data_IF_097203352730
#
_entry.id   IF_097203352730
#
_cell.length_a   1.000
_cell.length_b   1.000
_cell.length_c   1.000
_cell.angle_alpha   90.00
_cell.angle_beta   90.00
_cell.angle_gamma   90.00
#
_symmetry.space_group_name_H-M   'P 1'
#
loop_
_entity.id
_entity.type
_entity.pdbx_description
1 polymer ?
#
# COMPACT_ATOMS: atom_id res chain seq x y z
N UNK A 1 -38.75 14.79 -37.25
CA UNK A 1 -38.87 14.02 -36.70
C UNK A 1 -38.70 13.86 -35.13
N UNK A 2 -39.19 13.69 -34.18
CA UNK A 2 -39.02 13.34 -32.88
C UNK A 2 -40.56 11.77 -32.47
N UNK A 3 -39.41 10.72 -32.14
CA UNK A 3 -40.24 9.79 -31.65
C UNK A 3 -41.67 9.36 -33.00
N UNK A 4 -41.09 9.72 -33.83
CA UNK A 4 -42.57 9.63 -35.03
C UNK A 4 -43.06 10.60 -35.46
N UNK A 5 -43.54 11.17 -34.24
CA UNK A 5 -43.94 13.25 -34.43
C UNK A 5 -43.43 13.86 -35.49
N UNK A 6 -44.22 14.43 -36.37
CA UNK A 6 -42.99 15.87 -37.09
C UNK A 6 -42.91 16.86 -36.90
N UNK A 7 -42.49 17.93 -36.72
CA UNK A 7 -42.27 19.07 -36.01
C UNK A 7 -43.48 19.75 -37.42
N UNK A 8 -44.00 20.86 -36.99
CA UNK A 8 -43.79 21.68 -35.08
C UNK A 8 -44.30 20.44 -34.05
N UNK A 9 -43.25 20.77 -33.10
CA UNK A 9 -43.38 20.08 -31.53
C UNK A 9 -44.14 20.87 -30.49
N UNK A 10 -45.15 20.55 -30.25
CA UNK A 10 -45.70 20.99 -28.31
C UNK A 10 -44.62 20.53 -27.55
N UNK A 11 -44.63 21.63 -26.66
CA UNK A 11 -43.58 21.36 -25.22
C UNK A 11 -43.76 20.16 -24.61
N UNK A 12 -44.99 19.47 -24.65
CA UNK A 12 -44.95 17.79 -24.31
C UNK A 12 -44.07 17.03 -25.35
N UNK A 13 -44.15 17.15 -26.40
CA UNK A 13 -43.07 16.76 -27.15
C UNK A 13 -41.73 16.96 -27.40
N UNK A 14 -41.36 18.16 -27.68
CA UNK A 14 -40.04 18.72 -27.82
C UNK A 14 -39.90 19.72 -27.03
N UNK A 15 -39.05 21.02 -26.29
CA UNK A 15 -38.27 22.07 -25.78
C UNK A 15 -37.98 22.52 -27.44
N UNK A 16 -37.45 21.60 -28.05
CA UNK A 16 -36.33 22.13 -28.74
C UNK A 16 -36.85 22.82 -29.85
N UNK A 17 -36.02 24.37 -30.23
CA UNK A 17 -36.54 24.98 -31.21
C UNK A 17 -35.75 24.67 -32.72
N UNK A 18 -36.35 25.08 -33.80
CA UNK A 18 -36.19 24.42 -35.36
C UNK A 18 -35.86 26.04 -35.90
N UNK A 19 -35.16 26.54 -36.09
CA UNK A 19 -34.81 27.42 -37.21
C UNK A 19 -35.07 27.17 -38.84
N UNK A 20 -36.15 27.64 -39.12
CA UNK A 20 -36.16 26.90 -40.64
C UNK A 20 -35.67 27.84 -41.69
N UNK A 21 -35.07 28.61 -41.21
CA UNK A 21 -34.15 29.90 -42.20
C UNK A 21 -33.00 29.24 -42.33
N UNK A 22 -32.48 28.78 -41.14
CA UNK A 22 -30.99 28.32 -40.99
C UNK A 22 -30.94 27.05 -41.98
N UNK A 23 -30.34 27.21 -43.15
CA UNK A 23 -30.18 26.27 -44.46
C UNK A 23 -29.69 24.98 -43.90
N UNK A 24 -29.58 24.85 -42.69
CA UNK A 24 -28.26 23.25 -41.96
C UNK A 24 -29.19 22.71 -41.12
N UNK A 25 -30.46 22.59 -41.24
CA UNK A 25 -31.88 22.06 -40.53
C UNK A 25 -31.57 21.68 -39.12
N UNK A 26 -30.75 22.95 -38.03
CA UNK A 26 -30.33 22.38 -36.91
C UNK A 26 -31.01 22.52 -35.94
N UNK A 27 -31.32 21.83 -34.91
CA UNK A 27 -32.02 21.92 -33.80
C UNK A 27 -31.29 21.85 -32.99
N UNK A 28 -31.50 23.69 -31.59
CA UNK A 28 -30.96 23.50 -30.38
C UNK A 28 -32.04 24.33 -29.36
N UNK A 29 -31.30 24.07 -28.16
CA UNK A 29 -32.11 24.90 -27.17
C UNK A 29 -31.50 24.82 -26.39
N UNK A 30 -31.79 26.13 -25.18
CA UNK A 30 -30.63 26.60 -24.05
C UNK A 30 -31.04 25.61 -22.97
N UNK A 31 -31.89 24.54 -23.08
CA UNK A 31 -31.60 23.63 -22.17
C UNK A 31 -32.21 22.50 -22.08
N UNK A 32 -31.73 21.36 -21.98
CA UNK A 32 -32.41 20.29 -21.85
C UNK A 32 -33.34 19.86 -21.23
N UNK A 33 -35.10 19.65 -21.45
CA UNK A 33 -35.79 18.93 -20.32
C UNK A 33 -36.07 17.45 -20.58
N UNK A 34 -36.79 16.73 -19.80
CA UNK A 34 -36.98 15.57 -20.14
C UNK A 34 -37.70 14.99 -21.08
N UNK A 35 -38.69 15.57 -21.50
CA UNK A 35 -39.61 15.39 -22.59
C UNK A 35 -38.47 15.60 -23.64
N UNK A 36 -37.36 16.09 -24.00
CA UNK A 36 -36.48 16.17 -24.86
C UNK A 36 -35.75 14.65 -25.11
N UNK A 37 -36.02 13.90 -24.36
CA UNK A 37 -35.54 12.35 -24.74
C UNK A 37 -36.08 11.67 -25.86
N UNK A 38 -34.89 11.31 -26.66
CA UNK A 38 -35.85 9.91 -27.83
C UNK A 38 -35.16 10.08 -28.74
N UNK A 39 -35.37 9.43 -30.13
CA UNK A 39 -34.98 9.19 -31.33
C UNK A 39 -35.60 10.37 -32.16
N UNK A 40 -34.99 11.23 -32.64
CA UNK A 40 -34.81 12.47 -33.86
C UNK A 40 -34.49 11.82 -34.95
N UNK A 41 -35.28 12.02 -36.28
CA UNK A 41 -35.36 11.30 -37.42
C UNK A 41 -35.23 12.92 -38.44
N UNK A 42 -33.72 13.20 -38.79
CA UNK A 42 -33.37 14.01 -40.32
C UNK A 42 -34.21 13.19 -41.05
N UNK A 43 -35.10 13.86 -42.30
CA UNK A 43 -35.34 13.36 -43.54
C UNK A 43 -35.26 14.54 -44.60
N UNK A 44 -33.89 14.19 -45.41
CA UNK A 44 -33.92 15.23 -46.71
C UNK A 44 -34.49 14.30 -47.50
N UNK A 45 -35.42 15.25 -48.35
CA UNK A 45 -35.82 14.70 -49.39
C UNK A 45 -35.79 15.37 -50.38
N UNK A 46 -35.64 15.22 -51.90
CA UNK A 46 -35.47 15.48 -52.98
C UNK A 46 -36.54 14.91 -54.37
N UNK A 47 -36.54 15.27 -55.02
CA UNK A 47 -37.90 14.98 -56.02
C UNK A 47 -38.10 13.57 -56.02
N UNK A 48 -36.67 12.82 -56.52
CA UNK A 48 -36.28 11.61 -56.76
C UNK A 48 -35.73 10.62 -55.51
N UNK A 49 -35.57 11.09 -54.13
CA UNK A 49 -34.65 10.00 -53.19
C UNK A 49 -35.04 10.89 -52.02
N UNK A 50 -35.18 10.12 -50.95
CA UNK A 50 -35.31 10.78 -49.60
C UNK A 50 -34.43 9.52 -48.68
N UNK A 51 -33.05 10.58 -47.40
CA UNK A 51 -33.00 10.25 -47.06
C UNK A 51 -32.64 10.00 -45.50
N UNK A 52 -32.63 9.12 -44.31
CA UNK A 52 -33.27 9.77 -42.92
C UNK A 52 -32.24 9.16 -42.58
N UNK A 53 -31.97 10.11 -41.42
CA UNK A 53 -30.93 10.09 -40.62
C UNK A 53 -31.45 10.23 -38.80
N UNK A 54 -30.77 9.18 -38.26
CA UNK A 54 -31.36 8.73 -36.67
C UNK A 54 -30.54 9.06 -35.87
N UNK A 55 -30.92 10.04 -34.93
CA UNK A 55 -29.89 10.53 -33.38
C UNK A 55 -30.70 10.28 -32.56
N UNK A 56 -30.15 9.25 -31.35
CA UNK A 56 -31.07 8.78 -30.00
C UNK A 56 -30.47 9.95 -29.17
N UNK A 57 -31.33 10.88 -28.56
CA UNK A 57 -30.82 11.56 -27.61
C UNK A 57 -31.45 10.75 -26.12
N UNK A 58 -29.96 10.96 -25.17
CA UNK A 58 -30.21 9.96 -23.88
C UNK A 58 -29.91 11.49 -23.23
N UNK A 59 -30.94 11.00 -21.71
CA UNK A 59 -30.22 11.95 -20.68
C UNK A 59 -28.93 11.42 -19.23
N UNK A 60 -28.26 11.45 -19.10
CA UNK A 60 -27.71 10.95 -17.73
C UNK A 60 -28.30 11.90 -16.58
N UNK A 61 -29.06 10.56 -15.87
CA UNK A 61 -29.50 11.43 -14.76
C UNK A 61 -28.75 11.32 -13.68
N UNK A 62 -27.28 10.90 -13.26
CA UNK A 62 -26.33 11.53 -12.82
C UNK A 62 -24.92 11.24 -13.21
N UNK A 63 -23.98 12.18 -12.85
CA UNK A 63 -22.22 12.25 -12.77
C UNK A 63 -21.89 11.08 -11.96
N UNK A 64 -21.77 9.67 -12.58
CA UNK A 64 -20.78 9.33 -11.31
C UNK A 64 -19.73 8.67 -10.89
N UNK A 65 -19.59 9.62 -10.00
CA UNK A 65 -18.05 10.25 -9.33
C UNK A 65 -17.64 8.83 -9.01
N UNK A 66 -16.39 8.90 -9.73
CA UNK A 66 -15.34 7.04 -9.25
C UNK A 66 -15.72 7.21 -7.69
N UNK A 67 -15.61 5.84 -7.00
CA UNK A 67 -16.09 5.36 -5.82
C UNK A 67 -15.01 4.70 -5.62
N UNK A 68 -13.86 5.36 -4.52
CA UNK A 68 -12.97 4.27 -4.33
C UNK A 68 -13.33 2.65 -3.61
N UNK A 69 -12.75 1.45 -4.55
CA UNK A 69 -12.90 0.31 -4.03
C UNK A 69 -12.29 -0.28 -3.34
N UNK A 70 -11.12 -0.20 -3.81
CA UNK A 70 -9.91 -0.29 -3.14
C UNK A 70 -8.77 1.00 -3.00
N UNK A 71 -8.33 1.43 -1.44
CA UNK A 71 -7.60 2.42 -0.90
C UNK A 71 -6.14 2.05 -1.06
N UNK A 72 -5.21 2.42 -1.79
CA UNK A 72 -3.53 2.14 -1.32
C UNK A 72 -3.25 2.37 0.03
N UNK A 73 -2.56 1.62 0.93
CA UNK A 73 -1.97 1.64 2.13
C UNK A 73 -0.61 2.39 2.27
N UNK A 74 -0.41 2.71 2.88
CA UNK A 74 1.17 3.23 3.44
C UNK A 74 2.24 2.03 3.41
N UNK A 75 3.32 2.43 3.05
CA UNK A 75 4.19 1.59 3.17
C UNK A 75 5.42 2.29 3.44
N UNK A 76 6.43 1.09 4.19
CA UNK A 76 6.93 1.40 4.76
C UNK A 76 8.56 0.07 3.98
N UNK A 77 9.72 0.88 3.59
CA UNK A 77 10.49 -0.08 3.13
C UNK A 77 11.86 -0.18 3.10
N UNK A 78 12.93 -0.97 2.74
CA UNK A 78 14.62 -0.40 3.18
C UNK A 78 14.70 -0.42 1.35
N UNK A 79 15.70 0.44 1.44
CA UNK A 79 16.35 0.72 -0.26
C UNK A 79 17.33 -0.35 -0.49
N UNK A 80 16.71 -1.03 -2.22
CA UNK A 80 17.29 -2.04 -2.48
C UNK A 80 16.08 -3.08 -2.73
N UNK A 81 14.82 -2.78 -1.75
CA UNK A 81 13.52 -3.81 -1.78
C UNK A 81 12.75 -3.48 -3.10
N UNK A 82 12.00 -3.84 -3.17
CA UNK A 82 10.32 -3.90 -4.20
C UNK A 82 9.31 -3.30 -3.53
N UNK A 83 8.31 -2.59 -3.95
CA UNK A 83 7.73 -1.96 -3.73
C UNK A 83 5.97 -2.59 -4.83
N UNK A 84 4.83 -2.52 -4.73
CA UNK A 84 3.62 -2.53 -5.05
C UNK A 84 2.52 -2.09 -4.43
N UNK A 85 2.08 -0.93 -5.09
CA UNK A 85 0.67 -0.51 -4.69
C UNK A 85 0.17 -0.67 -5.73
N UNK A 86 -1.22 -0.37 -5.32
CA UNK A 86 -3.00 -1.02 -5.70
C UNK A 86 -3.85 -0.18 -5.16
N UNK A 87 -4.52 0.56 -6.19
CA UNK A 87 -5.56 1.71 -6.32
C UNK A 87 -7.07 1.20 -6.97
N UNK A 88 -8.13 1.40 -6.75
CA UNK A 88 -9.35 0.91 -7.87
C UNK A 88 -10.31 1.56 -7.45
N UNK A 89 -11.13 1.94 -8.20
CA UNK A 89 -12.46 2.25 -7.93
C UNK A 89 -13.64 1.93 -9.06
N UNK A 90 -14.33 2.34 -8.57
CA UNK A 90 -15.94 2.38 -9.17
C UNK A 90 -16.24 3.13 -10.36
N UNK A 91 -16.58 3.58 -11.62
CA UNK A 91 -16.46 4.33 -12.58
C UNK A 91 -18.07 4.17 -13.02
N UNK A 92 -18.58 3.14 -12.85
CA UNK A 92 -19.99 2.89 -13.44
C UNK A 92 -20.17 2.92 -15.12
N UNK A 93 -21.35 3.01 -15.84
CA UNK A 93 -20.99 2.49 -17.01
C UNK A 93 -21.42 3.93 -17.56
N UNK A 94 -19.96 3.98 -18.66
CA UNK A 94 -19.34 4.97 -19.77
C UNK A 94 -20.71 4.84 -21.25
N UNK A 95 -21.73 5.14 -21.18
CA UNK A 95 -22.97 5.38 -22.05
C UNK A 95 -22.44 6.55 -23.54
N UNK A 96 -21.77 7.35 -23.12
CA UNK A 96 -20.78 8.04 -23.95
C UNK A 96 -19.87 7.26 -24.73
N UNK A 97 -20.01 7.60 -26.45
CA UNK A 97 -19.04 6.56 -26.69
C UNK A 97 -17.62 7.43 -27.04
N UNK A 98 -17.47 8.50 -26.62
CA UNK A 98 -16.20 9.50 -26.78
C UNK A 98 -15.73 9.80 -25.68
N UNK A 99 -16.44 9.36 -24.29
CA UNK A 99 -15.82 9.20 -23.25
C UNK A 99 -15.28 8.19 -22.30
N UNK A 100 -14.22 8.50 -21.92
CA UNK A 100 -12.93 8.10 -21.68
C UNK A 100 -12.56 7.52 -20.35
N UNK A 101 -12.67 6.35 -19.56
CA UNK A 101 -11.91 6.29 -18.15
C UNK A 101 -9.93 6.01 -18.16
N UNK A 102 -9.47 6.90 -17.04
CA UNK A 102 -8.30 7.00 -17.13
C UNK A 102 -8.29 6.61 -15.73
N UNK A 103 -6.87 6.08 -15.73
CA UNK A 103 -6.45 5.73 -13.68
C UNK A 103 -4.93 5.59 -14.60
N UNK A 104 -4.09 6.68 -13.57
CA UNK A 104 -3.07 7.16 -13.46
C UNK A 104 -2.29 7.50 -12.02
N UNK A 105 -0.99 6.64 -12.06
CA UNK A 105 0.04 6.66 -10.67
C UNK A 105 0.97 7.90 -11.15
N UNK A 106 0.99 8.77 -10.28
CA UNK A 106 2.12 9.56 -10.49
C UNK A 106 2.55 9.90 -8.99
N UNK A 107 4.61 10.51 -8.50
CA UNK A 107 4.95 10.72 -7.41
C UNK A 107 4.62 12.23 -7.00
N UNK A 108 4.33 12.55 -5.98
CA UNK A 108 3.52 14.32 -5.78
C UNK A 108 5.00 14.98 -5.03
N UNK A 109 5.35 15.54 -5.32
CA UNK A 109 6.93 16.50 -5.13
C UNK A 109 5.89 17.72 -4.75
N UNK A 110 5.84 18.57 -3.24
CA UNK A 110 5.10 19.62 -3.17
C UNK A 110 4.26 20.11 -3.34
N UNK A 111 3.34 18.95 -3.70
CA UNK A 111 2.00 18.79 -4.39
C UNK A 111 1.60 19.11 -5.96
N UNK A 112 2.77 18.58 -6.44
CA UNK A 112 3.29 18.85 -8.39
C UNK A 112 3.29 17.61 -8.99
N UNK A 113 2.01 16.70 -9.55
CA UNK A 113 2.50 15.80 -10.13
C UNK A 113 3.48 15.24 -11.14
N UNK A 114 4.64 14.34 -10.64
CA UNK A 114 5.65 14.28 -11.50
C UNK A 114 5.48 12.29 -11.96
N UNK A 115 5.66 12.27 -13.72
CA UNK A 115 5.89 11.04 -13.78
C UNK A 115 7.11 9.99 -13.04
N UNK A 116 6.40 8.74 -12.87
CA UNK A 116 7.26 8.01 -12.06
C UNK A 116 7.95 6.75 -13.61
N UNK A 117 9.38 7.45 -13.61
CA UNK A 117 9.76 6.55 -14.90
C UNK A 117 10.33 5.07 -14.46
N UNK A 118 11.08 4.98 -13.26
CA UNK A 118 11.63 3.43 -12.86
C UNK A 118 10.55 2.19 -12.55
N UNK A 119 9.50 2.73 -12.16
CA UNK A 119 8.19 1.71 -12.09
C UNK A 119 7.16 1.08 -13.31
N UNK A 120 6.85 0.59 -13.05
CA UNK A 120 5.87 -0.39 -14.07
C UNK A 120 3.96 0.04 -13.92
N UNK A 121 3.28 0.59 -14.54
CA UNK A 121 2.11 0.70 -14.23
C UNK A 121 1.77 -0.37 -15.20
N UNK A 122 0.30 -1.15 -14.58
CA UNK A 122 -0.65 -1.90 -14.87
C UNK A 122 -1.55 -2.02 -14.55
N UNK A 123 -2.50 -1.65 -15.94
CA UNK A 123 -4.25 -1.04 -15.62
C UNK A 123 -5.04 -2.60 -15.36
N UNK A 124 -5.99 -2.64 -14.57
CA UNK A 124 -6.95 -4.14 -14.77
C UNK A 124 -8.54 -3.44 -14.45
N UNK A 125 -9.03 -3.91 -15.01
CA UNK A 125 -10.71 -3.47 -15.18
C UNK A 125 -11.26 -4.73 -14.97
N UNK A 126 -12.50 -4.50 -14.39
CA UNK A 126 -13.66 -5.57 -13.94
C UNK A 126 -14.87 -4.95 -14.41
N UNK A 127 -15.77 -5.94 -14.31
CA UNK A 127 -17.42 -6.20 -14.57
C UNK A 127 -17.59 -4.95 -15.99
N UNK A 128 -17.13 -5.25 -16.76
CA UNK A 128 -17.53 -4.78 -18.29
C UNK A 128 -16.80 -3.27 -18.06
N UNK A 129 -15.73 -3.07 -17.45
CA UNK A 129 -15.24 -1.72 -17.43
C UNK A 129 -15.66 -0.96 -16.15
N UNK A 130 -16.96 -1.07 -15.54
CA UNK A 130 -17.62 -0.19 -14.46
C UNK A 130 -16.43 -0.68 -12.93
N UNK A 131 -15.46 -1.30 -12.77
CA UNK A 131 -14.69 -1.23 -11.95
C UNK A 131 -12.99 -1.01 -12.75
N UNK A 132 -12.17 -0.01 -12.20
CA UNK A 132 -10.53 0.19 -12.74
C UNK A 132 -10.09 0.29 -11.71
N UNK A 133 -8.72 -0.31 -11.69
CA UNK A 133 -7.69 -0.38 -10.70
C UNK A 133 -6.44 -0.46 -11.61
N UNK A 134 -5.44 -0.40 -10.73
CA UNK A 134 -4.15 -0.36 -11.48
C UNK A 134 -2.78 -0.43 -10.55
N UNK A 135 -1.98 -1.44 -11.03
CA UNK A 135 -0.94 -1.64 -10.01
C UNK A 135 0.38 -0.96 -10.62
N UNK A 136 1.13 -0.08 -9.27
CA UNK A 136 2.08 0.45 -9.76
C UNK A 136 3.25 -0.18 -8.88
N UNK A 137 4.40 -0.79 -9.57
CA UNK A 137 5.63 -1.91 -8.95
C UNK A 137 6.92 -1.04 -9.37
N UNK A 138 7.79 -0.48 -8.17
CA UNK A 138 8.69 -0.37 -8.90
C UNK A 138 9.77 -1.37 -8.01
N UNK A 139 10.56 -1.97 -9.05
CA UNK A 139 11.36 -2.76 -8.56
C UNK A 139 12.83 -2.92 -7.65
N UNK A 140 13.37 -1.61 -7.74
CA UNK A 140 14.55 -1.32 -6.85
C UNK A 140 14.53 -0.10 -6.40
N UNK A 141 14.13 0.31 -5.03
CA UNK A 141 13.54 1.44 -4.11
C UNK A 141 15.08 2.24 -4.28
N UNK A 142 15.15 3.23 -3.85
CA UNK A 142 15.71 3.93 -3.83
C UNK A 142 15.65 5.94 -3.08
N UNK A 143 16.74 6.36 -2.14
CA UNK A 143 16.52 7.12 -1.80
C UNK A 143 15.10 8.20 -2.32
N UNK A 144 15.34 8.52 -3.57
CA UNK A 144 14.85 9.73 -4.48
C UNK A 144 12.86 8.71 -4.65
N UNK A 145 13.01 7.82 -4.20
CA UNK A 145 11.62 6.75 -4.68
C UNK A 145 10.42 7.28 -3.07
N UNK A 146 11.57 7.16 -2.30
CA UNK A 146 10.26 8.17 -1.03
C UNK A 146 9.44 8.99 -1.13
N UNK A 147 8.57 9.08 -0.24
CA UNK A 147 7.76 10.13 -0.16
C UNK A 147 6.06 9.92 -0.80
N UNK A 148 5.12 10.73 -1.09
CA UNK A 148 3.60 10.75 -1.68
C UNK A 148 3.66 10.18 -2.87
N UNK A 149 2.87 9.44 -2.92
CA UNK A 149 2.01 8.88 -4.09
C UNK A 149 0.99 9.12 -4.56
N UNK A 150 -0.02 8.94 -6.06
CA UNK A 150 -1.31 9.48 -5.87
C UNK A 150 -1.37 8.56 -7.04
N UNK A 151 -2.66 8.01 -6.65
CA UNK A 151 -3.70 7.14 -7.67
C UNK A 151 -4.25 8.45 -8.09
N UNK A 152 -4.66 8.31 -9.29
CA UNK A 152 -5.84 9.76 -10.29
C UNK A 152 -6.83 9.03 -10.82
N UNK A 153 -7.68 9.01 -10.72
CA UNK A 153 -8.71 8.23 -11.57
C UNK A 153 -9.69 9.62 -12.05
N UNK A 154 -9.63 9.98 -13.20
CA UNK A 154 -10.78 10.25 -14.14
C UNK A 154 -11.66 9.65 -14.55
N UNK A 155 -13.23 9.51 -14.54
CA UNK A 155 -14.30 9.06 -15.41
C UNK A 155 -15.05 10.22 -16.25
N UNK A 156 -15.26 9.45 -17.53
CA UNK A 156 -15.62 10.37 -18.72
C UNK A 156 -16.87 10.83 -17.88
N UNK A 157 -17.42 10.30 -17.63
CA UNK A 157 -18.65 10.83 -16.47
C UNK A 157 -18.94 11.73 -15.30
N UNK A 158 -17.55 11.66 -15.17
CA UNK A 158 -17.14 12.82 -13.64
C UNK A 158 -16.50 13.83 -14.28
N UNK A 159 -17.07 15.04 -13.34
CA UNK A 159 -16.64 16.60 -13.24
C UNK A 159 -15.67 16.47 -12.69
N UNK A 160 -15.23 15.66 -11.20
CA UNK A 160 -14.21 15.41 -10.13
C UNK A 160 -13.24 14.25 -10.51
N UNK A 161 -12.24 14.52 -10.44
CA UNK A 161 -11.12 12.95 -10.33
C UNK A 161 -11.08 12.86 -9.15
N UNK A 162 -11.27 11.07 -8.94
CA UNK A 162 -11.08 10.50 -7.65
C UNK A 162 -9.37 10.69 -6.96
N UNK A 163 -8.70 11.03 -5.95
CA UNK A 163 -7.71 11.28 -5.96
C UNK A 163 -7.29 10.25 -4.55
N UNK A 164 -6.07 9.20 -4.90
CA UNK A 164 -6.06 8.52 -3.70
C UNK A 164 -4.61 8.28 -3.31
N UNK A 165 -4.46 9.02 -2.16
CA UNK A 165 -2.58 9.30 -2.03
C UNK A 165 -2.05 7.84 -0.80
N UNK A 166 -1.08 7.84 -1.08
CA UNK A 166 0.11 6.93 -0.41
C UNK A 166 0.96 7.30 0.16
N UNK A 167 1.23 6.97 0.93
CA UNK A 167 3.08 7.07 1.38
C UNK A 167 3.59 6.18 1.59
N UNK A 168 5.36 6.48 1.00
CA UNK A 168 5.99 5.65 1.06
C UNK A 168 7.53 6.05 1.84
N UNK A 169 7.47 5.58 2.77
CA UNK A 169 8.67 5.72 3.55
C UNK A 169 10.04 4.88 4.05
N UNK A 170 11.05 5.16 4.71
CA UNK A 170 11.89 4.62 4.53
C UNK A 170 11.32 3.93 5.95
N UNK A 171 12.46 2.27 5.73
CA UNK A 171 11.49 1.38 6.87
C UNK A 171 12.66 1.75 8.03
N UNK A 172 12.53 1.73 9.52
CA UNK A 172 13.49 2.46 10.10
C UNK A 172 14.34 1.37 10.62
N UNK A 173 15.82 1.01 10.36
CA UNK A 173 16.27 0.09 11.14
C UNK A 173 16.09 0.00 12.94
N UNK A 174 15.96 -1.23 13.28
CA UNK A 174 15.55 -2.12 14.23
C UNK A 174 17.07 -1.85 14.51
N UNK A 175 17.52 -0.90 14.98
CA UNK A 175 18.95 -0.32 15.85
C UNK A 175 18.75 -0.91 17.24
N UNK A 176 19.26 -2.16 17.71
CA UNK A 176 19.05 -2.70 18.85
C UNK A 176 19.11 -1.08 19.82
N UNK A 177 17.95 -0.56 20.43
CA UNK A 177 18.19 0.48 21.89
C UNK A 177 19.45 -0.02 22.44
N UNK A 178 19.71 1.60 22.97
CA UNK A 178 20.71 1.16 24.29
C UNK A 178 20.47 0.66 24.95
N UNK A 179 19.19 0.23 25.13
CA UNK A 179 18.70 -0.11 26.76
C UNK A 179 18.75 -1.41 26.08
N UNK A 180 18.65 -2.45 25.64
CA UNK A 180 18.61 -3.77 24.74
C UNK A 180 20.44 -4.13 24.72
N UNK A 181 21.10 -3.47 24.31
CA UNK A 181 22.72 -3.30 24.64
C UNK A 181 23.08 -3.22 25.51
N UNK A 182 22.46 -1.80 26.71
CA UNK A 182 23.31 -2.07 27.98
C UNK A 182 22.66 -3.61 28.62
N UNK A 183 21.76 -4.19 28.67
CA UNK A 183 21.32 -5.40 29.27
C UNK A 183 21.64 -6.86 28.62
N UNK A 184 22.39 -6.42 27.58
CA UNK A 184 23.10 -7.71 26.99
C UNK A 184 24.45 -7.09 27.49
N UNK A 185 25.37 -6.16 28.11
CA UNK A 185 26.58 -6.09 28.44
C UNK A 185 26.52 -6.09 29.83
N UNK A 186 25.40 -5.73 30.87
CA UNK A 186 25.50 -6.35 31.91
C UNK A 186 25.02 -7.97 32.32
N UNK A 187 23.97 -8.67 31.42
CA UNK A 187 24.19 -10.05 31.56
C UNK A 187 25.52 -10.28 31.30
N UNK A 188 26.27 -10.25 29.92
CA UNK A 188 28.01 -10.86 29.74
C UNK A 188 28.79 -10.19 30.85
N UNK A 189 29.00 -9.58 31.39
CA UNK A 189 29.62 -9.05 32.62
C UNK A 189 28.97 -10.04 34.04
N UNK A 190 27.65 -10.38 34.16
CA UNK A 190 27.51 -10.70 35.80
C UNK A 190 27.80 -12.49 35.35
N UNK A 191 28.09 -13.46 33.95
CA UNK A 191 28.32 -14.37 33.54
C UNK A 191 28.99 -14.35 33.81
N UNK A 192 30.26 -13.96 33.11
CA UNK A 192 31.41 -13.67 33.57
C UNK A 192 32.42 -13.56 35.12
N UNK A 193 32.01 -12.59 35.92
CA UNK A 193 32.01 -11.94 37.12
C UNK A 193 32.11 -14.04 38.03
N UNK A 194 30.19 -14.31 37.44
CA UNK A 194 30.21 -15.12 38.50
C UNK A 194 31.40 -17.10 38.02
N UNK A 195 31.80 -16.89 37.00
CA UNK A 195 32.74 -17.66 36.20
C UNK A 195 34.00 -17.88 37.11
N UNK A 196 34.78 -16.27 36.93
CA UNK A 196 36.18 -15.80 37.85
C UNK A 196 35.51 -16.58 39.43
N UNK A 197 34.47 -16.50 39.99
CA UNK A 197 34.07 -17.07 41.01
C UNK A 197 33.94 -18.13 41.61
N UNK A 198 33.19 -18.88 39.98
CA UNK A 198 33.42 -20.43 40.27
C UNK A 198 34.93 -20.88 39.97
N UNK A 199 35.85 -20.07 39.41
CA UNK A 199 36.97 -20.74 39.33
C UNK A 199 37.90 -20.44 40.45
N UNK A 200 37.62 -19.29 41.16
CA UNK A 200 37.97 -19.29 42.60
C UNK A 200 37.96 -20.05 43.33
N UNK A 201 36.36 -20.52 43.30
CA UNK A 201 36.24 -21.44 44.60
C UNK A 201 36.45 -22.71 44.18
N UNK A 202 37.26 -23.21 42.65
CA UNK A 202 37.29 -24.32 42.75
C UNK A 202 38.95 -24.21 43.33
N UNK A 203 39.70 -23.44 42.90
CA UNK A 203 41.00 -23.32 43.31
C UNK A 203 41.29 -23.05 44.74
N UNK A 204 40.06 -22.79 45.84
CA UNK A 204 40.21 -22.59 47.06
C UNK A 204 39.78 -24.30 47.23
N UNK A 205 39.19 -24.56 46.94
CA UNK A 205 38.60 -25.90 47.36
C UNK A 205 39.36 -26.88 46.70
N UNK A 206 40.63 -27.00 46.07
CA UNK A 206 41.13 -27.72 45.48
C UNK A 206 42.66 -27.83 46.39
N UNK A 207 42.75 -26.30 46.94
CA UNK A 207 44.25 -25.58 47.83
C UNK A 207 43.60 -26.38 49.49
N UNK A 208 42.46 -26.72 49.47
CA UNK A 208 41.95 -26.84 51.14
C UNK A 208 42.18 -28.35 50.95
N UNK A 209 41.59 -28.87 49.87
CA UNK A 209 41.84 -30.36 49.90
C UNK A 209 43.53 -30.93 49.54
N UNK A 210 44.33 -30.28 49.14
CA UNK A 210 46.02 -30.46 49.09
C UNK A 210 46.16 -30.30 50.80
N UNK A 211 45.85 -28.99 51.60
CA UNK A 211 46.17 -28.82 52.60
C UNK A 211 46.16 -30.15 53.60
N UNK A 212 44.69 -30.00 53.53
CA UNK A 212 44.05 -31.50 54.43
C UNK A 212 44.94 -32.91 54.06
N UNK A 213 45.00 -33.18 52.48
CA UNK A 213 46.25 -34.08 52.53
C UNK A 213 47.79 -33.82 53.03
N UNK A 214 47.85 -32.57 53.21
CA UNK A 214 49.69 -32.28 53.94
C UNK A 214 49.25 -32.38 55.80
N UNK A 215 48.62 -32.16 56.52
CA UNK A 215 47.87 -32.69 57.85
C UNK A 215 47.60 -34.54 57.76
N UNK A 216 46.81 -34.69 57.02
CA UNK A 216 46.56 -36.33 57.19
C UNK A 216 47.81 -36.96 56.95
N UNK A 217 48.99 -36.53 56.15
CA UNK A 217 50.58 -37.72 55.96
C UNK A 217 51.03 -37.04 56.84
N UNK A 218 50.92 -36.15 57.57
CA UNK A 218 51.94 -35.35 59.09
C UNK A 218 51.07 -36.40 60.10
N UNK A 219 50.32 -36.90 60.47
CA UNK A 219 49.59 -37.78 61.00
C UNK A 219 49.79 -39.17 60.87
N UNK A 220 50.27 -39.72 59.72
CA UNK A 220 50.72 -41.01 59.26
C UNK A 220 52.11 -41.49 59.83
N UNK A 221 52.81 -40.33 59.96
CA UNK A 221 54.07 -40.26 60.38
C UNK A 221 54.80 -40.41 61.59
N UNK A 222 53.61 -39.76 62.58
CA UNK A 222 53.88 -39.90 64.25
C UNK A 222 53.37 -40.97 65.20
N UNK A 223 53.53 -42.09 64.73
CA UNK A 223 53.12 -43.47 65.93
C UNK A 223 53.75 -44.59 65.64
N UNK A 224 55.21 -44.39 65.83
CA UNK A 224 55.70 -46.04 65.99
C UNK A 224 57.09 -45.66 67.08
N UNK A 225 56.78 -45.90 67.95
CA UNK A 225 57.91 -46.45 69.09
C UNK A 225 57.56 -46.35 70.41
N UNK A 226 56.39 -47.41 71.42
CA UNK A 226 56.90 -47.88 72.16
C UNK A 226 56.67 -49.17 73.13
N UNK A 227 57.94 -49.92 73.00
CA UNK A 227 57.89 -50.98 73.65
C UNK A 227 57.86 -51.08 75.12
N UNK A 228 56.97 -52.12 75.81
CA UNK A 228 57.56 -52.88 76.87
C UNK A 228 58.97 -52.52 77.82
N UNK A 229 58.83 -53.01 79.15
CA UNK A 229 59.17 -52.63 80.43
C UNK A 229 60.28 -53.86 80.56
N UNK A 230 61.43 -53.89 81.40
CA UNK A 230 60.93 -54.76 82.57
C UNK A 230 62.74 -53.77 83.36
N UNK A 231 62.05 -54.05 84.79
CA UNK A 231 62.90 -54.21 86.16
C UNK A 231 64.01 -53.83 86.55
N UNK A 232 64.68 -53.37 87.08
CA UNK A 232 65.60 -53.81 88.48
C UNK A 232 65.53 -53.57 89.88
N UNK A 233 65.41 -53.47 91.08
CA UNK A 233 65.78 -52.53 92.22
C UNK A 233 67.57 -52.56 92.42
N UNK A 234 67.84 -51.65 93.22
CA UNK A 234 67.58 -51.65 95.47
C UNK A 234 67.93 -50.67 95.82
N UNK A 235 67.46 -50.03 97.20
CA UNK A 235 67.78 -49.70 98.25
C UNK A 235 67.23 -47.86 98.68
#
# INVERSE_FOLDING_TARGET
FKNGKPHPWSKDVSSFIVYPEAANQTIYSPRLEENDVGNYTCILRNETHTIHHNIELRLQDKLDNPMPTFQPKDLAVHVGESVRFYCEAFVGNLYLPDATNQIQWMQMFDDKPHSIIDGEQVNVTREDGQIIGSYLSIPIIQAHHYGRYRCQIVSGNSAQPLELNVLLSPSELTTMSDSELSILVYIAATLLFALVVLVICIYRTVNQRAADKKDNNKLCSAQFIAGHADHHESV
#
